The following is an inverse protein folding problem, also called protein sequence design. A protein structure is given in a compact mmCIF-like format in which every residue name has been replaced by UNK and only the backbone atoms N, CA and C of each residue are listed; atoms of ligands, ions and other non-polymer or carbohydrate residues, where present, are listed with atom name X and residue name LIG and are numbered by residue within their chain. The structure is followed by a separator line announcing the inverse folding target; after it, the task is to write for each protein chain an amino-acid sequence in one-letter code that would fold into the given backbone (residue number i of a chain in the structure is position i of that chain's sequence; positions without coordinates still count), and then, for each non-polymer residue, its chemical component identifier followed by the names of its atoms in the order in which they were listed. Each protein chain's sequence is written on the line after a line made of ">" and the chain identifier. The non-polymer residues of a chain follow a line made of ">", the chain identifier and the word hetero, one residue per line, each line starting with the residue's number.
data_IF_652399758254
#
_entry.id   IF_652399758254
#
_cell.length_a   1.000
_cell.length_b   1.000
_cell.length_c   1.000
_cell.angle_alpha   90.00
_cell.angle_beta   90.00
_cell.angle_gamma   90.00
#
_symmetry.space_group_name_H-M   'P 1'
#
loop_
_entity.id
_entity.type
_entity.pdbx_description
1 polymer ?
#
# COMPACT_ATOMS: atom_id res chain seq x y z
N UNK A 1 -9.29 -41.54 2.10
CA UNK A 1 -7.14 -41.49 1.65
C UNK A 1 -6.63 -41.32 0.64
N UNK A 2 -7.10 -40.75 -0.15
CA UNK A 2 -6.37 -39.52 -0.95
C UNK A 2 -4.97 -38.86 -1.30
N UNK A 3 -4.54 -38.75 -1.80
CA UNK A 3 -3.05 -38.22 -2.08
C UNK A 3 -2.89 -37.13 -3.25
N UNK A 4 -2.73 -36.18 -2.31
CA UNK A 4 -2.25 -34.49 -3.12
C UNK A 4 -1.02 -33.73 -2.85
N UNK A 5 0.15 -34.54 -3.68
CA UNK A 5 1.24 -33.37 -4.54
C UNK A 5 2.16 -32.51 -3.55
N UNK A 6 3.10 -33.23 -3.14
CA UNK A 6 4.34 -32.50 -2.52
C UNK A 6 5.15 -32.63 -3.88
N UNK A 7 5.00 -31.07 -4.54
CA UNK A 7 5.59 -29.80 -5.37
C UNK A 7 5.00 -28.97 -5.60
N UNK A 8 5.57 -27.72 -4.86
CA UNK A 8 5.89 -26.17 -4.70
C UNK A 8 6.49 -25.91 -3.48
N UNK A 9 8.24 -26.41 -3.67
CA UNK A 9 8.83 -26.30 -3.00
C UNK A 9 10.21 -25.70 -3.73
N UNK A 10 10.45 -24.68 -4.25
CA UNK A 10 11.46 -24.25 -5.15
C UNK A 10 10.84 -22.97 -6.01
N UNK A 11 11.46 -21.76 -5.89
CA UNK A 11 11.36 -20.87 -6.84
C UNK A 11 10.39 -20.15 -5.65
N UNK A 12 11.01 -18.95 -5.17
CA UNK A 12 10.98 -17.27 -5.01
C UNK A 12 11.74 -16.63 -4.29
N UNK A 13 13.56 -17.15 -4.52
CA UNK A 13 14.63 -16.18 -3.44
C UNK A 13 15.42 -15.87 -4.74
N UNK A 14 14.94 -15.08 -5.48
CA UNK A 14 15.29 -13.62 -6.18
C UNK A 14 14.39 -12.63 -6.32
N UNK A 15 14.80 -12.09 -5.94
CA UNK A 15 15.18 -10.24 -6.43
C UNK A 15 14.96 -9.64 -4.88
N UNK A 16 15.77 -9.77 -4.53
CA UNK A 16 16.81 -8.39 -3.99
C UNK A 16 17.71 -7.76 -4.90
N UNK A 17 17.32 -6.35 -4.98
CA UNK A 17 17.82 -5.27 -5.26
C UNK A 17 17.73 -4.58 -6.98
N UNK A 18 16.37 -3.57 -6.93
CA UNK A 18 16.75 -2.84 -8.17
C UNK A 18 16.41 -1.14 -6.89
N UNK A 19 17.56 -0.32 -7.24
CA UNK A 19 17.45 0.93 -6.71
C UNK A 19 16.80 1.59 -7.50
N UNK A 20 16.03 2.22 -6.96
CA UNK A 20 15.14 3.61 -7.88
C UNK A 20 16.28 4.39 -8.37
N UNK A 21 16.02 4.78 -9.27
CA UNK A 21 16.72 5.67 -10.27
C UNK A 21 15.78 6.12 -11.62
N UNK A 22 15.28 7.36 -11.75
CA UNK A 22 14.21 8.25 -12.64
C UNK A 22 14.54 7.23 -14.22
N UNK A 23 13.02 7.50 -14.78
CA UNK A 23 13.11 7.85 -16.44
C UNK A 23 11.89 7.18 -16.83
N UNK A 24 10.94 7.47 -17.04
CA UNK A 24 10.02 7.09 -17.87
C UNK A 24 10.25 6.45 -19.62
N UNK A 25 9.71 4.86 -19.32
CA UNK A 25 9.57 4.55 -20.77
C UNK A 25 8.55 4.55 -21.43
N UNK A 26 8.86 5.61 -23.03
CA UNK A 26 7.64 5.74 -23.66
C UNK A 26 8.26 4.31 -24.12
N UNK A 27 6.98 3.95 -25.03
CA UNK A 27 6.97 2.81 -25.75
C UNK A 27 6.43 3.56 -27.38
N UNK A 28 6.95 3.13 -28.60
CA UNK A 28 6.70 4.02 -29.75
C UNK A 28 7.32 2.76 -30.98
N UNK A 29 6.01 2.69 -31.09
CA UNK A 29 5.44 1.28 -32.16
C UNK A 29 6.31 1.81 -33.65
N UNK A 30 7.33 0.83 -33.48
CA UNK A 30 8.37 0.96 -34.72
C UNK A 30 7.63 -0.15 -35.84
N UNK A 31 7.60 0.56 -37.30
CA UNK A 31 7.77 0.19 -38.32
C UNK A 31 9.32 0.85 -38.96
N UNK A 32 10.10 0.14 -38.52
CA UNK A 32 11.45 -0.29 -38.84
C UNK A 32 12.99 0.31 -38.84
N UNK A 33 13.34 -0.19 -38.56
CA UNK A 33 14.89 0.15 -38.22
C UNK A 33 15.61 0.42 -36.60
N UNK A 34 16.51 -0.32 -36.19
CA UNK A 34 17.15 0.13 -34.69
C UNK A 34 18.37 0.59 -35.68
N UNK A 35 18.71 1.81 -35.41
CA UNK A 35 20.32 2.34 -35.02
C UNK A 35 20.39 2.73 -33.87
N UNK A 36 21.63 1.97 -33.03
CA UNK A 36 22.34 2.76 -31.81
C UNK A 36 23.21 2.94 -32.33
N UNK A 37 23.37 4.78 -32.16
CA UNK A 37 24.67 5.51 -32.22
C UNK A 37 24.46 6.41 -31.05
N UNK A 38 25.34 5.87 -29.60
CA UNK A 38 26.02 7.04 -28.70
C UNK A 38 26.65 8.41 -29.12
N UNK A 39 25.71 9.50 -28.74
CA UNK A 39 27.63 10.55 -29.20
C UNK A 39 26.16 11.80 -28.91
N UNK A 40 26.15 12.51 -28.03
CA UNK A 40 27.17 13.58 -27.07
C UNK A 40 27.03 15.02 -27.84
N UNK A 41 26.51 16.18 -27.32
CA UNK A 41 26.91 17.51 -27.29
C UNK A 41 25.78 18.21 -28.33
N UNK A 42 25.27 19.05 -27.50
CA UNK A 42 25.01 20.77 -28.39
C UNK A 42 25.09 20.74 -29.66
N UNK A 43 23.94 21.19 -29.99
CA UNK A 43 23.92 22.26 -30.93
C UNK A 43 22.60 22.68 -30.90
N UNK A 44 22.21 24.49 -31.06
CA UNK A 44 20.93 24.91 -31.04
C UNK A 44 20.99 24.99 -32.40
N UNK A 45 20.20 23.84 -33.30
CA UNK A 45 19.33 24.46 -34.72
C UNK A 45 18.22 25.08 -34.45
N UNK A 46 18.37 26.13 -35.47
CA UNK A 46 17.47 26.88 -35.41
C UNK A 46 15.95 26.34 -37.09
N UNK A 47 14.84 26.46 -36.26
CA UNK A 47 13.81 25.57 -36.60
C UNK A 47 14.16 26.87 -38.52
N UNK A 48 13.38 26.26 -39.38
CA UNK A 48 13.43 26.73 -40.63
C UNK A 48 11.56 27.23 -40.74
N UNK A 49 11.43 28.75 -41.14
CA UNK A 49 10.42 29.76 -40.88
C UNK A 49 9.53 28.11 -42.29
N UNK A 50 8.70 27.66 -41.96
CA UNK A 50 7.24 27.45 -42.42
C UNK A 50 6.55 25.70 -41.74
N UNK A 51 7.15 25.67 -40.61
CA UNK A 51 6.25 24.35 -39.58
C UNK A 51 5.29 25.22 -38.46
N UNK A 52 3.86 24.78 -38.87
CA UNK A 52 2.58 25.16 -38.25
C UNK A 52 3.22 24.76 -36.94
N UNK A 53 3.28 24.79 -35.51
CA UNK A 53 3.46 24.20 -34.08
C UNK A 53 1.97 23.78 -34.16
N UNK A 54 1.44 23.27 -34.29
CA UNK A 54 0.40 22.21 -33.80
C UNK A 54 0.28 22.30 -32.08
N UNK A 55 -0.11 23.18 -31.17
CA UNK A 55 -0.40 23.32 -29.66
C UNK A 55 -1.04 21.94 -29.97
N UNK A 56 0.58 21.05 -29.20
CA UNK A 56 -0.18 19.82 -28.45
C UNK A 56 -0.38 20.51 -27.05
N UNK A 57 -2.29 20.16 -26.42
CA UNK A 57 -2.35 20.73 -25.27
C UNK A 57 -1.66 20.60 -24.21
N UNK A 58 -0.95 21.51 -23.64
CA UNK A 58 0.05 21.78 -22.15
C UNK A 58 -1.34 21.27 -21.12
N UNK A 59 -1.72 20.02 -21.10
CA UNK A 59 -2.43 19.61 -19.86
C UNK A 59 -1.90 20.03 -18.66
N UNK A 60 -2.56 21.07 -17.93
CA UNK A 60 -1.30 22.23 -16.98
C UNK A 60 -1.73 21.23 -15.75
N UNK A 61 -0.85 20.40 -15.75
CA UNK A 61 -0.81 19.07 -14.23
C UNK A 61 -0.01 20.43 -13.17
N UNK A 62 -1.14 21.03 -13.32
CA UNK A 62 -0.76 21.45 -11.50
C UNK A 62 -0.63 20.42 -10.91
N UNK A 63 0.00 19.81 -10.40
CA UNK A 63 0.94 18.81 -9.13
C UNK A 63 0.21 19.62 -8.17
N UNK A 64 -1.09 19.25 -7.64
CA UNK A 64 -1.92 19.87 -6.84
C UNK A 64 -0.90 19.15 -5.53
N UNK A 65 0.27 19.52 -4.56
CA UNK A 65 0.88 18.89 -3.66
C UNK A 65 0.34 19.10 -2.42
N UNK A 66 -0.84 18.40 -2.55
CA UNK A 66 -1.77 17.62 -1.47
C UNK A 66 -1.77 16.27 -1.64
N UNK A 67 -1.94 16.07 -2.80
CA UNK A 67 -2.55 14.65 -3.18
C UNK A 67 -0.98 13.45 -3.22
N UNK A 68 -0.75 12.82 -2.62
CA UNK A 68 0.39 11.88 -2.42
C UNK A 68 0.03 10.94 -3.56
N UNK A 69 -1.05 10.48 -4.19
CA UNK A 69 -1.02 9.93 -5.64
C UNK A 69 -2.42 9.99 -5.94
N UNK A 70 -2.34 9.67 -7.50
CA UNK A 70 -3.46 10.02 -8.42
C UNK A 70 -3.80 8.74 -8.34
N UNK A 71 -5.65 8.76 -8.18
CA UNK A 71 -6.43 7.51 -8.16
C UNK A 71 -7.36 7.66 -9.78
N UNK A 72 -7.28 6.66 -10.20
CA UNK A 72 -8.44 6.04 -11.14
C UNK A 72 -9.99 5.76 -10.51
N UNK A 73 -10.47 6.33 -11.15
CA UNK A 73 -12.21 5.94 -10.65
C UNK A 73 -12.38 4.39 -10.67
N UNK A 74 -11.81 3.75 -11.22
CA UNK A 74 -11.78 2.05 -11.36
C UNK A 74 -10.87 1.41 -10.09
N UNK A 75 -10.04 1.80 -9.69
CA UNK A 75 -9.10 1.60 -8.27
C UNK A 75 -9.64 2.24 -7.16
N UNK A 76 -10.21 3.10 -7.36
CA UNK A 76 -11.41 3.70 -6.09
C UNK A 76 -12.59 2.88 -5.94
N UNK A 77 -12.93 2.00 -6.91
CA UNK A 77 -14.30 1.00 -7.36
C UNK A 77 -13.47 0.07 -6.78
N UNK A 78 -12.32 -0.48 -6.81
CA UNK A 78 -11.62 -2.15 -6.74
C UNK A 78 -11.53 -1.81 -5.54
N UNK A 79 -11.34 -0.83 -4.69
CA UNK A 79 -10.32 -0.62 -3.27
C UNK A 79 -12.16 -0.60 -2.51
N UNK A 80 -13.59 0.09 -2.92
CA UNK A 80 -14.17 0.01 -2.01
C UNK A 80 -14.87 -1.17 -2.37
N UNK A 81 -14.99 -2.07 -3.05
CA UNK A 81 -15.46 -3.20 -3.85
C UNK A 81 -14.85 -4.21 -3.04
N UNK A 82 -13.78 -4.36 -2.25
CA UNK A 82 -12.44 -5.13 -1.37
C UNK A 82 -13.21 -4.57 0.03
N UNK A 83 -13.31 -3.22 0.28
CA UNK A 83 -14.11 -2.91 1.59
C UNK A 83 -15.14 -3.42 2.13
N UNK A 84 -15.81 -3.19 1.18
CA UNK A 84 -17.59 -3.29 1.40
C UNK A 84 -17.53 -4.79 1.33
N UNK A 85 -16.86 -6.44 1.25
CA UNK A 85 -16.63 -7.96 1.68
C UNK A 85 -15.94 -7.48 2.95
N UNK A 86 -15.12 -7.27 3.83
CA UNK A 86 -14.71 -6.82 5.13
C UNK A 86 -15.75 -7.16 6.01
N UNK A 87 -15.97 -8.22 6.88
CA UNK A 87 -16.47 -7.90 7.97
C UNK A 87 -15.57 -7.50 9.28
N UNK A 88 -15.55 -6.43 9.29
CA UNK A 88 -14.47 -5.67 10.01
C UNK A 88 -14.97 -6.15 11.87
N UNK A 89 -15.87 -6.93 12.24
CA UNK A 89 -15.53 -7.42 13.26
C UNK A 89 -15.33 -8.51 13.58
N UNK A 90 -14.66 -9.31 12.12
CA UNK A 90 -14.19 -10.49 11.96
C UNK A 90 -12.58 -10.26 11.70
N UNK A 91 -12.12 -9.57 10.40
CA UNK A 91 -11.06 -8.76 10.38
C UNK A 91 -10.22 -8.50 11.01
N UNK A 92 -11.13 -6.99 11.77
CA UNK A 92 -10.18 -6.45 12.74
C UNK A 92 -9.29 -6.97 13.38
N UNK A 93 -10.32 -8.11 14.83
CA UNK A 93 -9.66 -8.69 15.67
C UNK A 93 -8.72 -9.66 15.32
N UNK A 94 -8.54 -10.34 14.09
CA UNK A 94 -7.87 -11.76 13.37
C UNK A 94 -6.61 -10.45 12.87
N UNK A 95 -6.88 -9.90 12.32
CA UNK A 95 -5.44 -9.05 11.83
C UNK A 95 -4.65 -8.52 13.07
N UNK A 96 -5.15 -7.99 13.72
CA UNK A 96 -4.10 -7.57 15.10
C UNK A 96 -4.22 -8.80 15.66
N UNK A 97 -4.45 -9.54 16.06
CA UNK A 97 -4.15 -10.62 17.06
C UNK A 97 -2.88 -11.45 16.40
N UNK A 98 -2.97 -11.60 15.18
CA UNK A 98 -1.92 -11.77 14.19
C UNK A 98 -0.26 -11.28 14.62
N UNK A 99 -0.81 -9.71 14.18
CA UNK A 99 0.70 -9.17 14.33
C UNK A 99 1.20 -9.29 15.86
N UNK A 100 0.47 -9.35 16.62
CA UNK A 100 0.91 -9.69 18.35
C UNK A 100 1.46 -11.00 18.31
N UNK A 101 0.93 -12.04 17.38
CA UNK A 101 1.52 -13.25 18.03
C UNK A 101 2.54 -13.41 16.90
N UNK A 102 2.82 -12.96 15.50
CA UNK A 102 3.82 -13.11 14.57
C UNK A 102 4.97 -12.64 14.87
N UNK A 103 4.74 -11.11 15.63
CA UNK A 103 5.41 -9.66 15.48
C UNK A 103 5.15 -9.83 17.22
N UNK A 104 6.09 -10.23 18.29
CA UNK A 104 5.61 -10.15 19.41
C UNK A 104 6.28 -8.91 20.10
N UNK A 105 7.59 -8.56 19.46
CA UNK A 105 8.02 -7.12 19.68
C UNK A 105 6.63 -5.81 19.63
N UNK A 106 5.77 -6.08 19.45
CA UNK A 106 4.72 -5.15 19.13
C UNK A 106 4.05 -5.45 20.12
N UNK A 107 3.60 -6.08 20.93
CA UNK A 107 2.93 -6.43 22.62
C UNK A 107 3.69 -5.32 23.51
N UNK A 108 4.62 -4.53 22.98
CA UNK A 108 5.03 -3.79 24.11
C UNK A 108 4.27 -2.30 24.00
N UNK A 109 3.18 -2.22 23.32
CA UNK A 109 2.79 -0.94 22.95
C UNK A 109 1.29 -1.49 23.29
N UNK A 110 0.85 -2.29 24.27
CA UNK A 110 -0.45 -2.86 24.92
C UNK A 110 -0.07 -3.33 26.39
N UNK A 111 0.70 -2.66 26.45
CA UNK A 111 0.39 -2.72 28.36
C UNK A 111 -0.67 -3.08 29.09
N UNK A 112 -2.01 -1.53 28.71
CA UNK A 112 -2.69 -1.77 29.28
C UNK A 112 -3.93 -2.63 28.69
N UNK A 113 -3.94 -3.76 27.92
CA UNK A 113 -4.39 -4.57 27.08
C UNK A 113 -4.46 -6.36 28.83
N UNK A 114 -3.83 -5.98 29.26
CA UNK A 114 -3.55 -7.34 29.75
C UNK A 114 -3.06 -8.37 29.97
N UNK A 115 -3.33 -9.86 29.75
CA UNK A 115 -1.91 -10.70 28.94
C UNK A 115 -2.52 -11.22 27.64
N UNK A 116 -1.24 -10.83 27.41
CA UNK A 116 -1.06 -10.82 25.73
C UNK A 116 0.29 -11.84 25.87
N UNK A 117 0.63 -12.80 26.15
CA UNK A 117 1.82 -13.47 26.43
C UNK A 117 1.43 -14.60 25.45
N UNK A 118 0.78 -14.91 25.67
CA UNK A 118 0.49 -16.67 24.47
C UNK A 118 -0.71 -16.03 23.48
N UNK A 119 -0.39 -17.14 22.51
CA UNK A 119 -1.22 -17.02 21.28
C UNK A 119 -3.12 -16.76 21.75
N UNK A 120 -2.78 -18.04 22.70
CA UNK A 120 -3.97 -18.30 23.66
C UNK A 120 -4.86 -17.11 23.98
N UNK A 121 -4.22 -16.24 25.25
CA UNK A 121 -4.05 -15.25 25.46
C UNK A 121 -4.74 -14.14 24.80
N UNK A 122 -3.52 -13.81 23.62
CA UNK A 122 -3.90 -12.70 22.67
C UNK A 122 -5.40 -12.91 22.05
N UNK A 123 -5.70 -14.48 20.95
CA UNK A 123 -6.99 -14.58 20.70
C UNK A 123 -8.25 -14.28 21.34
N UNK A 124 -8.06 -15.23 22.67
CA UNK A 124 -9.29 -14.38 23.95
C UNK A 124 -9.15 -12.86 24.57
N UNK A 125 -8.33 -12.36 24.31
CA UNK A 125 -8.38 -11.07 24.54
C UNK A 125 -9.30 -9.63 23.86
N UNK A 126 -10.62 -9.47 24.93
CA UNK A 126 -11.28 -8.71 24.28
C UNK A 126 -11.24 -7.68 23.82
N UNK A 127 -10.05 -6.74 24.81
CA UNK A 127 -8.92 -5.35 24.67
C UNK A 127 -8.78 -5.52 23.25
N UNK A 128 -8.03 -6.54 23.00
CA UNK A 128 -7.22 -6.81 21.51
C UNK A 128 -8.19 -6.63 20.20
N UNK A 129 -9.40 -7.43 20.39
CA UNK A 129 -10.57 -7.45 19.60
C UNK A 129 -11.36 -6.88 19.12
N UNK A 130 -11.78 -5.36 20.55
CA UNK A 130 -12.07 -4.45 20.43
C UNK A 130 -10.66 -3.31 19.80
N UNK A 131 -9.54 -3.44 20.07
CA UNK A 131 -9.04 -2.26 19.21
C UNK A 131 -8.89 -2.54 17.62
N UNK A 132 -8.59 -3.62 17.83
CA UNK A 132 -8.99 -4.60 15.81
C UNK A 132 -9.38 -3.64 15.10
N UNK A 133 -11.09 -3.86 15.95
CA UNK A 133 -12.26 -3.32 14.90
C UNK A 133 -11.69 -1.74 14.67
N UNK A 134 -10.55 -0.97 16.08
CA UNK A 134 -11.17 0.37 15.82
C UNK A 134 -9.66 0.93 14.77
N UNK A 135 -9.09 0.03 14.71
CA UNK A 135 -7.98 -0.06 13.71
C UNK A 135 -8.56 -0.17 12.18
N UNK A 136 -9.79 -1.07 12.00
CA UNK A 136 -9.95 -1.23 10.80
C UNK A 136 -11.33 0.38 11.05
N UNK A 137 -12.18 0.68 11.58
CA UNK A 137 -12.63 1.82 11.33
C UNK A 137 -11.76 2.81 10.91
N UNK A 138 -10.77 3.20 11.06
CA UNK A 138 -10.01 3.82 10.66
C UNK A 138 -9.42 3.83 9.46
N UNK A 139 -9.41 2.53 8.77
CA UNK A 139 -9.42 2.11 7.29
C UNK A 139 -10.45 2.55 6.47
N UNK A 140 -11.75 2.51 7.15
CA UNK A 140 -12.85 2.93 6.37
C UNK A 140 -12.96 4.62 5.75
N UNK A 141 -12.11 5.11 7.06
CA UNK A 141 -11.90 6.83 6.89
C UNK A 141 -11.39 6.94 5.76
N UNK A 142 -10.15 6.08 5.63
CA UNK A 142 -9.00 6.06 4.09
C UNK A 142 -9.62 5.78 2.99
N UNK A 143 -10.54 4.63 3.04
CA UNK A 143 -11.32 4.12 1.46
C UNK A 143 -12.32 5.36 0.91
N UNK A 144 -13.02 6.25 2.48
CA UNK A 144 -13.65 7.26 2.12
C UNK A 144 -13.28 8.39 1.45
N UNK A 145 -11.97 8.62 1.65
CA UNK A 145 -11.33 9.71 1.81
C UNK A 145 -10.11 9.24 0.55
N UNK A 146 -9.95 8.72 -0.07
CA UNK A 146 -8.77 8.13 -0.86
C UNK A 146 -7.86 9.79 -2.04
N UNK A 147 -9.06 10.56 -1.96
CA UNK A 147 -8.09 11.76 -2.23
C UNK A 147 -7.14 12.85 -1.34
N UNK A 148 -7.56 12.44 -0.26
CA UNK A 148 -7.54 13.05 0.93
C UNK A 148 -6.79 12.29 2.16
N UNK A 149 -6.09 11.48 1.82
CA UNK A 149 -5.64 10.29 3.02
C UNK A 149 -4.37 10.78 4.08
N UNK A 150 -3.71 11.62 3.14
CA UNK A 150 -2.10 12.34 4.36
C UNK A 150 -3.20 13.16 5.00
N UNK A 151 -3.50 14.00 4.93
CA UNK A 151 -4.68 14.99 5.38
C UNK A 151 -5.37 14.30 6.78
N UNK A 152 -5.97 13.49 6.42
CA UNK A 152 -6.99 12.39 7.20
C UNK A 152 -6.62 11.65 8.00
N UNK A 153 -5.67 11.05 7.90
CA UNK A 153 -4.27 10.63 9.13
C UNK A 153 -3.90 11.61 10.13
N UNK A 154 -3.24 13.12 9.44
CA UNK A 154 -2.47 13.96 10.15
C UNK A 154 -2.63 13.68 11.81
N UNK A 155 -3.65 13.99 12.34
CA UNK A 155 -3.50 13.44 14.17
C UNK A 155 -3.78 12.34 14.25
N UNK A 156 -3.76 11.14 14.06
CA UNK A 156 -3.78 9.79 13.78
C UNK A 156 -2.47 9.79 14.14
N UNK A 157 -1.55 10.10 12.97
CA UNK A 157 0.20 10.27 12.71
C UNK A 157 0.76 10.97 13.60
N UNK A 158 0.41 11.79 14.40
CA UNK A 158 1.29 12.93 15.39
C UNK A 158 0.89 12.24 16.58
N UNK A 159 -0.75 11.67 16.93
CA UNK A 159 -0.68 10.59 18.35
C UNK A 159 0.20 9.29 18.21
N UNK A 160 0.07 8.18 17.54
CA UNK A 160 0.98 7.60 17.17
C UNK A 160 2.50 7.69 17.18
N UNK A 161 3.21 8.88 16.80
CA UNK A 161 4.69 9.73 17.02
C UNK A 161 5.02 10.01 18.44
N UNK A 162 3.64 11.15 18.81
CA UNK A 162 4.57 11.63 19.97
C UNK A 162 3.80 11.33 21.21
N UNK A 163 3.08 10.48 20.98
CA UNK A 163 2.07 9.92 22.38
C UNK A 163 2.23 8.52 22.54
N UNK A 164 2.34 7.70 21.83
CA UNK A 164 2.39 6.47 21.75
C UNK A 164 3.58 5.82 21.54
N UNK A 165 4.24 6.12 20.51
CA UNK A 165 5.74 6.17 20.41
C UNK A 165 6.00 5.14 19.54
N UNK A 166 4.81 4.95 19.11
CA UNK A 166 4.81 3.05 17.56
C UNK A 166 6.17 3.60 17.07
N UNK A 167 6.93 2.78 16.79
CA UNK A 167 8.29 2.86 15.28
C UNK A 167 7.20 2.53 14.22
N UNK A 168 7.59 3.58 13.38
CA UNK A 168 6.46 3.76 12.06
C UNK A 168 6.61 2.44 11.24
N UNK A 169 8.14 1.45 11.28
CA UNK A 169 7.99 0.19 10.39
C UNK A 169 6.60 -0.26 10.55
N UNK A 170 6.19 -0.47 11.58
CA UNK A 170 5.46 -1.94 12.40
C UNK A 170 3.70 -1.26 11.06
N UNK A 171 3.63 0.07 10.53
CA UNK A 171 3.00 -0.05 10.35
C UNK A 171 2.95 -0.75 8.80
N UNK A 172 3.89 -1.07 8.26
CA UNK A 172 3.95 -1.79 7.39
C UNK A 172 3.64 -3.31 7.22
N UNK A 173 4.02 -3.84 8.89
CA UNK A 173 3.67 -4.98 9.58
C UNK A 173 2.56 -5.38 9.75
N UNK A 174 1.59 -4.19 9.85
CA UNK A 174 0.46 -4.71 10.05
C UNK A 174 -0.57 -4.32 8.59
N UNK A 175 0.36 -3.51 7.57
CA UNK A 175 -0.22 -3.77 6.24
C UNK A 175 -0.05 -5.36 5.80
N UNK A 176 0.92 -5.90 5.54
CA UNK A 176 1.06 -6.57 5.42
C UNK A 176 0.04 -7.78 6.08
N UNK A 177 0.41 -7.90 7.31
CA UNK A 177 -0.89 -9.26 8.35
C UNK A 177 -2.19 -9.07 7.61
N UNK A 178 -2.56 -7.75 7.19
CA UNK A 178 -4.04 -7.52 6.94
C UNK A 178 -4.35 -7.88 5.42
N UNK A 179 -3.40 -8.15 4.73
CA UNK A 179 -3.77 -8.14 3.48
C UNK A 179 -3.66 -10.10 3.49
N UNK A 180 -2.92 -10.59 4.10
CA UNK A 180 -3.21 -11.48 4.31
C UNK A 180 -3.96 -12.37 4.79
N UNK A 181 -4.74 -11.33 5.80
CA UNK A 181 -5.69 -12.20 6.65
C UNK A 181 -7.35 -11.92 5.22
N UNK A 182 -7.30 -10.46 4.94
CA UNK A 182 -8.28 -10.52 3.72
C UNK A 182 -7.93 -11.22 2.76
N UNK A 183 -7.25 -11.33 2.08
CA UNK A 183 -6.52 -12.78 1.27
C UNK A 183 -7.31 -14.00 1.64
N UNK A 184 -6.76 -14.50 3.10
CA UNK A 184 -7.45 -15.95 3.78
C UNK A 184 -9.01 -16.23 3.04
N UNK A 185 -9.65 -14.77 3.38
CA UNK A 185 -11.13 -14.71 3.67
C UNK A 185 -11.83 -14.73 2.49
N UNK A 186 -10.89 -14.36 1.44
CA UNK A 186 -11.54 -13.87 -0.23
C UNK A 186 -11.18 -15.24 -1.04
N UNK A 187 -9.63 -15.79 0.05
CA UNK A 187 -9.31 -17.20 -0.72
C UNK A 187 -9.06 -16.34 -2.41
N UNK A 188 -9.65 -17.65 -3.60
CA UNK A 188 -9.48 -16.93 -5.34
C UNK A 188 -9.66 -15.90 -5.88
N UNK A 189 -10.97 -15.04 -4.82
CA UNK A 189 -11.53 -13.68 -5.56
C UNK A 189 -10.75 -12.50 -5.30
N UNK A 190 -9.62 -12.76 -4.61
CA UNK A 190 -8.46 -12.21 -3.75
C UNK A 190 -7.18 -11.95 -5.11
N UNK A 191 -7.87 -11.88 -6.60
CA UNK A 191 -6.94 -11.89 -7.63
C UNK A 191 -5.52 -10.94 -7.83
N UNK A 192 -4.59 -11.01 -8.21
CA UNK A 192 -3.44 -10.55 -8.42
C UNK A 192 -3.50 -8.74 -8.47
N UNK A 193 -4.64 -8.94 -9.60
CA UNK A 193 -4.58 -7.60 -10.05
C UNK A 193 -5.35 -6.92 -8.48
N UNK A 194 -6.55 -6.94 -7.96
CA UNK A 194 -7.18 -6.69 -7.22
C UNK A 194 -5.79 -6.37 -6.12
N UNK A 195 -4.89 -7.54 -5.71
CA UNK A 195 -3.84 -7.13 -4.59
C UNK A 195 -3.17 -6.12 -5.29
N UNK A 196 -2.59 -6.21 -6.32
CA UNK A 196 -2.04 -4.79 -6.35
C UNK A 196 -2.45 -3.81 -6.25
N UNK A 197 -3.78 -3.61 -6.28
CA UNK A 197 -4.36 -2.24 -6.41
C UNK A 197 -4.72 -1.55 -4.76
N UNK A 198 -4.82 -3.46 -3.61
CA UNK A 198 -4.90 -2.97 -2.25
C UNK A 198 -3.46 -2.46 -1.40
N UNK A 199 -2.57 -3.51 -2.78
CA UNK A 199 -0.92 -2.67 -2.61
C UNK A 199 -0.69 -1.70 -2.53
N UNK A 200 -0.94 -0.64 -3.63
CA UNK A 200 -1.13 0.40 -3.69
C UNK A 200 -1.79 1.66 -2.64
N UNK A 201 -2.72 0.71 -2.25
CA UNK A 201 -3.73 1.55 -1.41
C UNK A 201 -2.94 1.33 0.14
N UNK A 202 -2.36 0.75 0.24
CA UNK A 202 -1.93 -0.23 2.07
C UNK A 202 -0.49 1.31 2.03
N UNK A 203 0.41 1.05 0.38
CA UNK A 203 1.07 1.92 0.88
C UNK A 203 0.98 3.56 1.36
N UNK A 204 -0.08 4.02 0.37
CA UNK A 204 -0.67 4.89 0.28
C UNK A 204 -0.98 5.40 2.07
N UNK A 205 -1.44 4.45 2.57
CA UNK A 205 -1.67 4.42 4.15
C UNK A 205 -0.74 4.36 5.25
N UNK A 206 -0.02 3.76 5.24
CA UNK A 206 1.54 3.43 5.70
C UNK A 206 2.52 4.61 5.67
N UNK A 207 2.30 5.08 4.33
CA UNK A 207 3.23 6.79 4.18
C UNK A 207 2.14 8.22 4.94
N UNK A 208 0.95 7.71 4.84
CA UNK A 208 0.11 8.74 5.80
C UNK A 208 0.60 8.91 7.29
N UNK A 209 0.19 7.08 7.42
CA UNK A 209 0.49 7.00 8.61
C UNK A 209 1.89 7.55 9.58
N UNK A 210 3.23 7.41 9.12
CA UNK A 210 4.29 7.71 9.27
C UNK A 210 4.32 8.84 8.68
N UNK A 211 3.49 10.31 8.71
CA UNK A 211 3.93 11.41 7.82
C UNK A 211 4.37 12.81 8.73
N UNK A 212 4.20 12.31 9.99
CA UNK A 212 4.26 13.11 11.61
C UNK A 212 5.21 12.78 12.22
N UNK A 213 6.16 11.99 12.19
CA UNK A 213 7.46 11.75 12.80
C UNK A 213 8.40 12.50 12.49
N UNK A 214 8.91 13.39 13.81
CA UNK A 214 10.00 14.11 13.19
C UNK A 214 10.65 14.39 14.53
#
# INVERSE_FOLDING_TARGET
>A
MVLFSASVQSTMLSVFDLRFCRGQLCTKKLGGQLCTKKLANFFVQSCPPNFFVQSCPLQNRRSNTDNMVDWTDAEKSTISAVWGKVDINEVGPLALARVLIVYPWTQRYFGSFGDVSTPAAIMGNPKVAAHGKVVCGALDKAVKNMGNILATYKSLSETHANTLFVDPDNFRVLADVLTIVIAAKFGASFTPEIQATWQKFMKVVVAAMGSRYF
#
